data_IF_058918025140
#
_entry.id   IF_058918025140
#
_cell.length_a   1.000
_cell.length_b   1.000
_cell.length_c   1.000
_cell.angle_alpha   90.00
_cell.angle_beta   90.00
_cell.angle_gamma   90.00
#
_symmetry.space_group_name_H-M   'P 1'
#
loop_
_entity.id
_entity.type
_entity.pdbx_description
1 polymer ?
#
# COMPACT_ATOMS: atom_id res chain seq x y z
N UNK A 1 6.95 3.27 -19.16
CA UNK A 1 6.40 1.90 -17.63
C UNK A 1 5.43 0.96 -18.90
N UNK A 2 5.75 0.00 -19.02
CA UNK A 2 4.30 -0.70 -19.51
C UNK A 2 2.98 -0.95 -18.25
N UNK A 3 2.04 -1.18 -18.62
CA UNK A 3 0.38 -1.80 -17.48
C UNK A 3 1.18 -2.91 -17.20
N UNK A 4 1.88 -3.97 -17.49
CA UNK A 4 2.59 -5.08 -16.61
C UNK A 4 3.80 -4.64 -15.43
N UNK A 5 4.43 -3.59 -16.06
CA UNK A 5 5.33 -3.43 -15.64
C UNK A 5 5.23 -2.46 -14.13
N UNK A 6 4.02 -1.56 -14.29
CA UNK A 6 3.30 -0.84 -13.27
C UNK A 6 2.48 -1.95 -12.13
N UNK A 7 1.64 -3.16 -12.65
CA UNK A 7 1.37 -3.96 -12.06
C UNK A 7 2.44 -5.00 -10.82
N UNK A 8 3.44 -5.17 -12.09
CA UNK A 8 4.59 -5.78 -11.09
C UNK A 8 4.87 -5.30 -10.00
N UNK A 9 5.32 -3.59 -10.58
CA UNK A 9 5.85 -2.50 -9.48
C UNK A 9 4.52 -2.71 -8.27
N UNK A 10 3.56 -2.51 -8.25
CA UNK A 10 2.48 -2.08 -7.67
C UNK A 10 2.10 -3.77 -6.55
N UNK A 11 2.39 -4.87 -6.60
CA UNK A 11 2.35 -6.13 -6.38
C UNK A 11 3.65 -6.11 -5.76
N UNK A 12 4.95 -5.68 -5.78
CA UNK A 12 6.40 -5.69 -5.09
C UNK A 12 5.87 -5.11 -3.64
N UNK A 13 5.66 -3.65 -4.11
CA UNK A 13 5.38 -2.78 -3.04
C UNK A 13 4.26 -3.48 -2.07
N UNK A 14 3.15 -3.99 -2.50
CA UNK A 14 2.06 -4.89 -1.19
C UNK A 14 2.75 -5.77 -0.92
N UNK A 15 3.48 -6.62 -1.35
CA UNK A 15 4.57 -7.80 -0.59
C UNK A 15 5.76 -7.19 0.63
N UNK A 16 5.92 -5.86 -0.03
CA UNK A 16 6.28 -5.25 1.06
C UNK A 16 5.82 -4.85 2.28
N UNK A 17 4.68 -3.96 2.03
CA UNK A 17 3.77 -3.84 3.05
C UNK A 17 3.23 -4.99 3.93
N UNK A 18 3.58 -5.96 3.50
CA UNK A 18 2.91 -7.57 4.11
C UNK A 18 4.13 -8.06 5.35
N UNK A 19 5.08 -7.43 4.58
CA UNK A 19 6.65 -8.12 5.31
C UNK A 19 6.36 -7.02 6.63
N UNK A 20 6.28 -5.57 6.30
CA UNK A 20 5.74 -4.56 7.45
C UNK A 20 5.01 -4.98 8.13
N UNK A 21 3.95 -5.44 8.02
CA UNK A 21 2.57 -5.89 8.74
C UNK A 21 3.32 -6.86 9.58
N UNK A 22 4.34 -8.14 8.74
CA UNK A 22 4.11 -9.01 9.71
C UNK A 22 5.62 -8.56 10.58
N UNK A 23 6.45 -7.86 10.34
CA UNK A 23 7.36 -7.48 11.42
C UNK A 23 6.67 -6.93 12.92
N UNK A 24 5.64 -5.67 12.32
CA UNK A 24 4.75 -5.18 13.49
C UNK A 24 3.87 -5.98 14.77
N UNK A 25 3.54 -7.61 13.55
CA UNK A 25 2.60 -7.92 14.34
C UNK A 25 3.60 -8.96 15.27
N UNK A 26 4.66 -9.31 14.84
CA UNK A 26 5.59 -9.68 16.01
C UNK A 26 6.26 -9.18 16.77
N UNK A 27 6.31 -7.64 17.02
CA UNK A 27 6.73 -6.61 17.53
C UNK A 27 5.40 -6.06 18.59
N UNK A 28 3.91 -6.56 18.73
CA UNK A 28 2.83 -5.97 19.15
C UNK A 28 3.18 -6.14 20.50
N UNK A 29 3.35 -7.35 20.86
CA UNK A 29 3.19 -7.41 22.23
C UNK A 29 4.68 -7.69 22.93
N UNK A 30 5.97 -7.08 22.30
CA UNK A 30 7.32 -7.01 22.97
C UNK A 30 7.39 -5.22 23.35
N UNK A 31 6.97 -5.63 24.33
CA UNK A 31 7.56 -4.03 25.47
C UNK A 31 8.92 -3.94 25.20
N UNK A 32 9.65 -4.54 25.15
CA UNK A 32 11.10 -4.01 25.38
C UNK A 32 11.68 -3.73 23.86
N UNK A 33 10.71 -3.47 22.80
CA UNK A 33 11.17 -3.02 21.47
C UNK A 33 10.63 -1.61 21.26
N UNK A 34 11.26 -0.32 21.59
CA UNK A 34 10.80 1.17 21.27
C UNK A 34 9.43 0.96 20.37
N UNK A 35 8.85 2.38 20.78
CA UNK A 35 7.31 2.51 19.83
C UNK A 35 7.94 2.97 18.47
N UNK A 36 9.11 3.74 18.51
CA UNK A 36 9.49 4.41 17.19
C UNK A 36 9.64 2.84 16.20
N UNK A 37 10.25 1.81 16.89
CA UNK A 37 10.31 0.94 15.94
C UNK A 37 8.75 0.31 15.25
N UNK A 38 7.73 -0.08 16.46
CA UNK A 38 6.86 -0.10 16.12
C UNK A 38 6.35 0.75 14.91
N UNK A 39 5.83 1.90 14.99
CA UNK A 39 5.55 2.48 14.34
C UNK A 39 5.95 3.01 13.21
N UNK A 40 7.11 2.73 13.08
CA UNK A 40 7.96 3.13 11.68
C UNK A 40 7.40 1.94 10.50
N UNK A 41 7.41 0.56 11.29
CA UNK A 41 6.71 -0.67 10.43
C UNK A 41 5.24 -0.23 9.94
N UNK A 42 4.52 0.60 11.24
CA UNK A 42 3.31 0.76 10.70
C UNK A 42 2.89 1.82 9.49
N UNK A 43 3.85 2.76 9.43
CA UNK A 43 3.67 3.82 8.81
C UNK A 43 4.16 3.09 7.11
N UNK A 44 5.06 2.39 7.38
CA UNK A 44 6.09 2.18 5.92
C UNK A 44 4.92 1.23 5.03
N UNK A 45 4.30 0.52 6.19
CA UNK A 45 3.09 -1.06 5.45
C UNK A 45 2.46 0.07 5.34
N UNK A 46 1.56 0.76 5.69
CA UNK A 46 0.42 1.97 4.80
C UNK A 46 1.01 2.73 3.82
N UNK A 47 2.22 3.32 3.72
CA UNK A 47 2.90 3.96 2.62
C UNK A 47 3.18 3.64 1.51
N UNK A 48 3.81 1.88 1.47
CA UNK A 48 4.04 0.94 0.62
C UNK A 48 2.28 0.61 -0.04
N UNK A 49 1.53 0.40 0.86
CA UNK A 49 -0.15 -0.28 0.24
C UNK A 49 -0.20 0.90 -0.84
N UNK A 50 -0.50 2.30 -0.05
CA UNK A 50 -0.81 3.16 -0.61
C UNK A 50 -0.16 3.67 -1.87
N UNK A 51 1.14 3.50 -2.48
CA UNK A 51 1.81 3.68 -3.79
C UNK A 51 1.50 2.76 -4.25
N UNK A 52 1.17 1.60 -3.91
CA UNK A 52 1.00 0.55 -4.93
C UNK A 52 -0.43 0.46 -5.57
N UNK A 53 -1.37 1.06 -4.49
CA UNK A 53 -2.68 1.85 -5.41
C UNK A 53 -2.32 2.48 -6.48
N UNK A 54 -1.55 3.52 -6.37
CA UNK A 54 -1.43 4.96 -6.98
C UNK A 54 -0.17 4.68 -8.67
N UNK A 55 0.77 3.55 -8.08
CA UNK A 55 1.03 2.79 -9.05
C UNK A 55 0.18 2.00 -9.95
N UNK A 56 -0.61 1.58 -9.66
CA UNK A 56 -0.91 0.63 -10.17
C UNK A 56 -2.55 1.45 -11.12
N UNK A 57 -2.86 2.69 -10.47
CA UNK A 57 -3.38 3.45 -11.47
C UNK A 57 -3.08 4.55 -12.23
N UNK A 58 -1.28 4.54 -12.49
CA UNK A 58 -0.78 5.09 -13.28
C UNK A 58 -0.80 6.50 -12.78
N UNK A 59 -0.84 6.73 -11.44
CA UNK A 59 -0.52 7.59 -10.77
C UNK A 59 0.14 8.08 -10.52
N UNK A 60 1.37 9.55 -11.03
CA UNK A 60 2.71 9.96 -10.66
C UNK A 60 2.18 10.28 -9.08
N UNK A 61 3.67 10.39 -8.41
CA UNK A 61 3.66 10.94 -6.87
C UNK A 61 4.59 11.15 -6.74
N UNK A 62 5.26 11.97 -6.14
CA UNK A 62 6.25 12.66 -5.24
C UNK A 62 6.92 11.43 -4.31
N UNK A 63 8.29 11.88 -4.21
CA UNK A 63 9.22 11.16 -3.13
C UNK A 63 8.40 12.03 -1.52
N UNK A 64 7.81 10.95 -0.89
CA UNK A 64 7.02 11.37 0.45
C UNK A 64 6.59 10.38 1.54
N UNK A 65 6.77 10.48 2.56
CA UNK A 65 6.72 9.72 4.05
C UNK A 65 5.33 10.48 4.42
N UNK A 66 4.77 11.11 3.64
CA UNK A 66 3.34 11.57 3.97
C UNK A 66 2.21 11.06 3.69
N UNK A 67 1.34 10.58 4.82
CA UNK A 67 0.46 9.62 4.44
C UNK A 67 -1.03 10.47 3.73
N UNK A 68 -1.27 11.65 4.42
CA UNK A 68 -2.33 12.48 4.08
C UNK A 68 -1.84 13.31 2.44
N UNK A 69 -0.78 13.29 1.89
CA UNK A 69 -0.40 13.77 0.75
C UNK A 69 -0.88 12.02 0.04
N UNK A 70 -0.44 11.24 0.18
CA UNK A 70 -0.56 10.36 -0.40
C UNK A 70 -2.45 9.84 -0.65
N UNK A 71 -3.24 9.82 0.47
CA UNK A 71 -4.92 10.12 0.54
C UNK A 71 -5.23 11.09 -0.65
N UNK A 72 -4.66 12.47 -0.70
CA UNK A 72 -5.26 12.98 -1.31
C UNK A 72 -5.25 13.10 -2.72
N UNK A 73 -4.30 11.69 -2.95
CA UNK A 73 -3.86 11.84 -4.35
C UNK A 73 -5.19 10.26 -4.80
N UNK A 74 -5.01 9.51 -3.85
CA UNK A 74 -5.62 8.73 -4.09
C UNK A 74 -7.36 9.16 -3.86
N UNK A 75 -7.53 9.80 -3.64
CA UNK A 75 -8.94 10.68 -3.87
C UNK A 75 -9.31 11.47 -4.99
N UNK A 76 -7.76 11.94 -5.24
CA UNK A 76 -8.34 12.97 -6.92
C UNK A 76 -8.04 11.83 -7.77
N UNK A 77 -8.03 10.46 -7.92
CA UNK A 77 -7.94 8.93 -8.62
C UNK A 77 -9.20 8.77 -8.70
N UNK A 78 -10.60 8.92 -7.86
CA UNK A 78 -11.53 8.96 -7.80
C UNK A 78 -11.79 7.73 -7.00
N UNK A 79 -11.22 7.70 -5.66
CA UNK A 79 -10.99 6.25 -4.42
C UNK A 79 -11.69 7.09 -3.57
N UNK A 80 -12.76 6.50 -2.69
CA UNK A 80 -12.77 7.28 -1.49
C UNK A 80 -12.24 6.40 -0.64
N UNK A 81 -12.10 7.45 0.28
CA UNK A 81 -11.22 7.21 1.46
C UNK A 81 -12.26 6.81 2.70
N UNK A 82 -11.37 5.70 2.97
CA UNK A 82 -12.33 4.63 4.24
C UNK A 82 -11.71 5.49 5.45
N UNK A 83 -12.42 5.40 6.21
CA UNK A 83 -12.26 5.45 8.12
C UNK A 83 -10.90 5.10 8.35
N UNK A 84 -10.77 3.92 7.85
CA UNK A 84 -9.13 3.55 8.09
C UNK A 84 -8.06 4.22 6.90
N UNK A 85 -8.03 4.70 6.07
CA UNK A 85 -7.68 5.83 5.85
C UNK A 85 -7.49 6.57 6.54
N UNK A 86 -8.54 7.58 6.65
CA UNK A 86 -8.13 8.79 7.61
C UNK A 86 -7.55 8.47 8.81
N UNK A 87 -7.83 7.37 9.33
CA UNK A 87 -7.26 7.39 10.68
C UNK A 87 -5.53 6.77 10.57
N UNK A 88 -5.11 6.67 9.42
CA UNK A 88 -3.69 5.98 9.16
C UNK A 88 -3.23 7.06 8.70
N UNK A 89 -3.68 8.45 8.50
CA UNK A 89 -2.78 9.77 8.57
C UNK A 89 -2.09 9.92 9.44
N UNK A 90 -2.10 10.09 11.02
CA UNK A 90 -2.13 9.91 12.71
C UNK A 90 -0.47 9.51 12.27
N UNK A 91 -0.36 8.38 11.61
CA UNK A 91 0.51 7.57 11.84
C UNK A 91 2.17 8.06 11.03
N UNK A 92 1.44 9.69 10.26
CA UNK A 92 2.85 9.79 9.25
C UNK A 92 3.83 10.17 10.22
N UNK A 93 3.79 10.80 11.46
CA UNK A 93 5.15 11.42 12.68
C UNK A 93 5.70 10.45 12.66
N UNK A 94 5.37 8.82 12.81
CA UNK A 94 6.59 7.74 13.23
C UNK A 94 7.52 7.40 11.94
N UNK A 95 7.34 7.92 10.93
CA UNK A 95 8.27 8.02 9.62
C UNK A 95 9.90 8.47 10.15
N UNK A 96 9.52 9.69 10.21
CA UNK A 96 10.92 10.29 10.36
C UNK A 96 10.53 11.55 11.98
N UNK A 97 10.04 12.31 12.70
CA UNK A 97 9.65 12.85 13.29
C UNK A 97 9.87 12.09 15.21
N UNK A 98 9.25 11.53 15.19
CA UNK A 98 8.99 10.03 16.32
C UNK A 98 10.29 9.40 16.27
N UNK A 99 10.84 9.22 15.73
CA UNK A 99 12.50 8.41 15.46
C UNK A 99 13.31 9.22 16.22
N UNK A 100 13.19 10.07 16.05
CA UNK A 100 13.98 11.32 16.96
C UNK A 100 14.23 12.04 18.24
N UNK A 101 12.42 11.77 18.25
CA UNK A 101 12.29 12.58 19.37
C UNK A 101 11.95 11.88 21.01
N UNK A 102 12.27 12.93 21.56
CA UNK A 102 12.45 12.68 22.98
C UNK A 102 11.52 11.38 23.45
N UNK A 103 11.30 9.88 23.69
CA UNK A 103 10.28 9.10 24.14
C UNK A 103 9.40 9.83 25.44
N UNK A 104 9.71 10.62 25.92
CA UNK A 104 9.03 11.32 27.25
C UNK A 104 7.87 12.14 26.33
N UNK A 105 8.41 12.81 25.30
CA UNK A 105 7.58 13.78 24.41
C UNK A 105 6.34 12.97 23.92
N UNK A 106 6.07 12.05 23.27
CA UNK A 106 5.69 11.51 22.60
C UNK A 106 4.84 10.47 22.80
N UNK A 107 3.15 10.39 22.71
CA UNK A 107 2.51 10.08 23.25
C UNK A 107 2.62 8.40 23.34
N UNK A 108 2.49 7.63 24.22
CA UNK A 108 2.75 5.84 24.12
C UNK A 108 2.19 5.46 21.98
N UNK A 109 2.47 4.74 21.57
CA UNK A 109 1.66 3.83 20.61
C UNK A 109 1.09 3.11 21.29
N UNK A 110 -0.56 2.95 20.37
CA UNK A 110 -1.35 1.86 20.86
C UNK A 110 -0.90 0.91 19.11
N UNK A 111 -0.11 -0.16 19.57
CA UNK A 111 0.19 -1.39 18.50
C UNK A 111 -0.80 -1.83 18.16
N UNK A 112 -1.82 -2.38 18.79
CA UNK A 112 -2.96 -3.15 18.64
C UNK A 112 -3.71 -2.12 17.32
N UNK A 113 -4.27 -0.64 18.10
CA UNK A 113 -4.94 -0.37 16.77
C UNK A 113 -3.67 0.20 15.38
N UNK A 114 -2.90 -0.36 15.67
CA UNK A 114 -1.59 0.71 14.40
C UNK A 114 -2.00 -1.01 13.70
N UNK A 115 -1.92 -1.63 14.13
CA UNK A 115 -1.45 -2.94 13.54
C UNK A 115 -2.83 -3.18 12.90
N UNK A 116 -4.52 -3.32 13.56
CA UNK A 116 -5.64 -3.11 13.27
C UNK A 116 -5.80 -2.18 11.61
N UNK A 117 -4.93 -1.18 11.85
CA UNK A 117 -5.56 -0.06 10.74
C UNK A 117 -4.19 -0.23 9.30
N UNK A 118 -3.45 -1.15 9.81
CA UNK A 118 -2.44 -1.68 8.87
C UNK A 118 -2.86 -2.91 7.88
N UNK A 119 -3.65 -3.78 9.03
CA UNK A 119 -4.20 -4.76 8.09
C UNK A 119 -5.57 -4.01 7.03
N UNK A 120 -6.18 -3.19 7.75
CA UNK A 120 -7.50 -2.84 6.90
C UNK A 120 -7.12 -2.18 5.56
N UNK A 121 -5.85 -1.03 6.20
CA UNK A 121 -5.66 -0.75 4.69
C UNK A 121 -4.70 -1.44 3.26
N UNK A 122 -3.80 -2.34 3.96
CA UNK A 122 -3.45 -3.64 3.49
C UNK A 122 -4.47 -4.17 2.60
N UNK A 123 -5.34 -4.73 3.22
CA UNK A 123 -6.60 -5.52 2.33
C UNK A 123 -7.61 -4.57 1.54
N UNK A 124 -7.25 -3.38 1.91
CA UNK A 124 -8.27 -2.11 0.90
C UNK A 124 -7.73 -2.21 -0.53
N UNK A 125 -6.08 -1.95 -0.44
CA UNK A 125 -5.22 -1.61 -1.15
C UNK A 125 -5.21 -3.15 -2.20
N UNK A 126 -5.10 -4.67 -1.42
CA UNK A 126 -4.96 -5.43 -2.33
C UNK A 126 -6.43 -5.34 -3.16
N UNK A 127 -7.84 -5.21 -2.35
CA UNK A 127 -9.13 -5.58 -3.01
C UNK A 127 -8.96 -4.67 -4.39
N UNK A 128 -8.52 -3.39 -4.18
CA UNK A 128 -8.68 -2.14 -5.03
C UNK A 128 -7.71 -1.91 -6.42
N UNK A 129 -6.85 -2.89 -6.16
CA UNK A 129 -5.79 -3.51 -7.21
C UNK A 129 -6.42 -4.64 -7.92
N UNK A 130 -6.81 -5.45 -7.39
CA UNK A 130 -7.40 -7.01 -7.73
C UNK A 130 -8.46 -6.47 -8.81
N UNK A 131 -9.61 -5.44 -8.53
CA UNK A 131 -10.68 -5.13 -8.88
C UNK A 131 -10.33 -4.12 -10.59
N UNK A 132 -9.05 -3.59 -10.07
CA UNK A 132 -8.75 -3.07 -11.58
C UNK A 132 -8.17 -3.70 -12.30
N UNK A 133 -7.79 -5.17 -12.11
CA UNK A 133 -7.15 -5.87 -13.16
C UNK A 133 -8.24 -6.60 -13.62
N UNK A 134 -9.49 -6.76 -12.97
CA UNK A 134 -10.61 -7.63 -13.05
C UNK A 134 -11.43 -6.62 -14.12
N UNK A 135 -11.48 -5.32 -14.36
CA UNK A 135 -12.06 -4.49 -15.25
C UNK A 135 -11.47 -4.25 -16.20
N UNK A 136 -10.21 -4.70 -16.54
CA UNK A 136 -9.64 -3.97 -17.30
C UNK A 136 -10.08 -5.35 -18.79
N UNK A 137 -10.31 -4.85 -19.89
CA UNK A 137 -10.61 -5.92 -20.62
C UNK A 137 -9.21 -6.67 -21.29
N UNK A 138 -9.46 -8.68 -21.35
CA UNK A 138 -8.95 -8.89 -21.39
C UNK A 138 -8.17 -9.12 -23.01
N UNK A 139 -7.12 -8.41 -23.43
CA UNK A 139 -6.99 -8.58 -25.31
C UNK A 139 -7.22 -9.86 -25.31
N UNK A 140 -8.59 -10.63 -25.62
CA UNK A 140 -8.60 -11.55 -26.49
C UNK A 140 -7.76 -11.65 -27.95
N UNK A 141 -6.96 -12.69 -27.81
CA UNK A 141 -5.92 -13.06 -29.05
C UNK A 141 -6.80 -13.22 -30.15
N UNK A 142 -6.92 -12.69 -30.88
CA UNK A 142 -7.61 -12.69 -31.84
C UNK A 142 -7.25 -14.60 -32.56
N UNK A 143 -7.82 -15.34 -33.14
CA UNK A 143 -7.79 -16.69 -33.50
C UNK A 143 -7.10 -16.55 -34.80
N UNK A 144 -6.08 -17.29 -35.14
CA UNK A 144 -4.89 -16.72 -35.92
C UNK A 144 -5.95 -17.59 -37.32
N UNK A 145 -5.92 -16.71 -37.94
CA UNK A 145 -6.45 -17.20 -39.38
C UNK A 145 -5.76 -18.28 -39.73
N UNK A 146 -6.21 -19.41 -39.52
CA UNK A 146 -5.80 -21.23 -40.01
C UNK A 146 -6.43 -20.90 -41.49
N UNK A 147 -5.47 -20.58 -42.38
CA UNK A 147 -5.64 -20.60 -44.23
C UNK A 147 -5.39 -21.77 -44.08
N UNK A 148 -6.80 -22.31 -45.26
CA UNK A 148 -6.62 -23.73 -45.33
C UNK A 148 -5.55 -23.65 -46.18
N UNK A 149 -4.34 -24.43 -46.45
CA UNK A 149 -3.64 -24.94 -47.67
C UNK A 149 -4.73 -25.96 -48.10
N UNK A 150 -5.01 -25.50 -49.23
CA UNK A 150 -5.55 -26.89 -50.81
C UNK A 150 -4.43 -26.93 -51.08
N UNK A 151 -4.42 -28.59 -50.16
CA UNK A 151 -3.57 -29.50 -51.04
C UNK A 151 -4.04 -30.11 -52.14
N UNK A 152 -3.60 -30.28 -53.45
CA UNK A 152 -4.01 -31.05 -54.09
C UNK A 152 -3.59 -32.33 -54.03
#
# INVERSE_FOLDING_TARGET
MSKRDEQDVANALLAKAGSDEAGLRALADKSDVPDHVAGFLAQQAIEKALKAVLTARDMPFERSHDIDYLCDLIEGAGLDLTPELKAAVALTPWAVEFRYADPYDVAPLDRTEALMTVTAVREWATKTIGAQVATEPRLTSSPEDETPTAGR
#
